data_IF_125879392334
#
_entry.id   IF_125879392334
#
_cell.length_a   1.000
_cell.length_b   1.000
_cell.length_c   1.000
_cell.angle_alpha   90.00
_cell.angle_beta   90.00
_cell.angle_gamma   90.00
#
_symmetry.space_group_name_H-M   'P 1'
#
loop_
_entity.id
_entity.type
_entity.pdbx_description
1 polymer ?
#
# COMPACT_ATOMS: atom_id res chain seq x y z
N UNK A 1 -2.13 42.91 -21.16
CA UNK A 1 -1.21 41.86 -21.46
C UNK A 1 -0.38 41.10 -20.08
N UNK A 2 -0.92 40.30 -19.77
CA UNK A 2 0.20 39.73 -18.61
C UNK A 2 -0.30 38.31 -18.69
N UNK A 3 0.43 37.55 -19.72
CA UNK A 3 1.28 36.08 -19.72
C UNK A 3 0.24 35.51 -18.47
N UNK A 4 -0.56 34.41 -19.18
CA UNK A 4 -0.24 33.09 -19.41
C UNK A 4 0.49 32.33 -18.35
N UNK A 5 0.49 32.05 -16.84
CA UNK A 5 0.86 31.39 -16.36
C UNK A 5 0.53 29.58 -16.79
N UNK A 6 0.26 29.10 -18.11
CA UNK A 6 -0.24 27.86 -17.85
C UNK A 6 1.19 26.78 -16.96
N UNK A 7 0.36 27.03 -15.83
CA UNK A 7 1.12 25.64 -15.00
C UNK A 7 0.85 24.36 -15.71
N UNK A 8 1.56 24.05 -16.11
CA UNK A 8 1.90 22.87 -17.42
C UNK A 8 1.36 21.62 -15.93
N UNK A 9 0.22 21.45 -15.59
CA UNK A 9 -0.14 20.16 -15.59
C UNK A 9 0.54 18.87 -15.87
N UNK A 10 1.97 18.70 -14.90
CA UNK A 10 2.86 17.61 -15.73
C UNK A 10 2.06 16.23 -14.61
N UNK A 11 1.05 15.87 -14.67
CA UNK A 11 0.36 14.70 -14.61
C UNK A 11 1.65 13.73 -14.70
N UNK A 12 1.99 12.89 -13.95
CA UNK A 12 2.45 11.89 -13.60
C UNK A 12 2.43 10.97 -14.92
N UNK A 13 3.41 10.95 -16.03
CA UNK A 13 3.13 10.24 -17.06
C UNK A 13 4.16 8.50 -16.25
N UNK A 14 3.19 8.19 -16.05
CA UNK A 14 3.31 6.93 -15.50
C UNK A 14 2.47 5.75 -16.14
N UNK A 15 3.09 4.45 -16.28
CA UNK A 15 2.31 3.35 -16.89
C UNK A 15 1.93 2.47 -15.57
N UNK A 16 1.47 1.79 -16.40
CA UNK A 16 0.60 0.29 -15.48
C UNK A 16 0.49 -0.50 -15.91
N UNK A 17 0.85 -1.68 -15.07
CA UNK A 17 0.28 -2.67 -14.91
C UNK A 17 -0.85 -3.57 -14.24
N UNK A 18 -1.27 -4.68 -14.70
CA UNK A 18 -1.99 -5.09 -13.45
C UNK A 18 -1.58 -6.75 -13.05
N UNK A 19 -1.74 -6.92 -11.90
CA UNK A 19 -1.84 -8.43 -12.13
C UNK A 19 -3.12 -8.89 -11.36
N UNK A 20 -3.88 -10.15 -11.95
CA UNK A 20 -5.44 -10.70 -11.24
C UNK A 20 -4.43 -11.83 -11.14
N UNK A 21 -5.35 -12.32 -9.71
CA UNK A 21 -5.08 -13.92 -9.21
C UNK A 21 -6.35 -14.15 -9.49
N UNK A 22 -6.14 -15.81 -10.08
CA UNK A 22 -7.74 -16.16 -10.03
C UNK A 22 -8.10 -17.06 -9.28
N UNK A 23 -7.33 -16.67 -7.67
CA UNK A 23 -7.59 -17.81 -6.67
C UNK A 23 -7.26 -17.16 -5.33
N UNK A 24 -7.62 -17.92 -4.25
CA UNK A 24 -6.84 -17.69 -2.72
C UNK A 24 -5.62 -17.15 -2.72
N UNK A 25 -4.74 -17.16 -3.94
CA UNK A 25 -3.39 -17.26 -3.81
C UNK A 25 -3.08 -15.27 -3.70
N UNK A 26 -3.94 -14.69 -3.46
CA UNK A 26 -3.92 -12.95 -3.44
C UNK A 26 -2.61 -12.70 -2.26
N UNK A 27 -2.67 -13.22 -1.31
CA UNK A 27 -1.63 -12.68 0.16
C UNK A 27 -0.29 -13.38 -0.55
N UNK A 28 0.27 -14.19 -1.43
CA UNK A 28 1.03 -14.96 -1.57
C UNK A 28 2.30 -14.11 -2.62
N UNK A 29 1.34 -13.16 -3.51
CA UNK A 29 2.03 -12.85 -4.42
C UNK A 29 2.41 -11.11 -4.19
N UNK A 30 1.26 -10.28 -3.42
CA UNK A 30 1.52 -8.71 -2.56
C UNK A 30 2.95 -9.04 -1.68
N UNK A 31 2.72 -10.22 -1.08
CA UNK A 31 4.06 -10.79 -0.27
C UNK A 31 5.21 -10.42 -1.03
N UNK A 32 5.44 -11.37 -2.75
CA UNK A 32 6.45 -11.29 -3.56
C UNK A 32 6.67 -9.81 -3.76
N UNK A 33 5.61 -9.43 -3.75
CA UNK A 33 5.81 -7.74 -4.71
C UNK A 33 6.75 -7.18 -3.68
N UNK A 34 6.24 -7.28 -1.97
CA UNK A 34 6.53 -6.19 -1.12
C UNK A 34 8.22 -6.50 -0.92
N UNK A 35 8.77 -7.96 -1.51
CA UNK A 35 10.37 -8.65 -0.85
C UNK A 35 10.80 -8.06 -2.39
N UNK A 36 10.55 -7.86 -3.23
CA UNK A 36 11.33 -6.89 -4.86
C UNK A 36 10.88 -5.39 -4.90
N UNK A 37 9.77 -4.75 -4.34
CA UNK A 37 10.10 -3.34 -4.26
C UNK A 37 11.23 -3.18 -2.74
N UNK A 38 11.66 -3.90 -1.76
CA UNK A 38 12.54 -3.55 -1.04
C UNK A 38 13.65 -3.73 -1.72
N UNK A 39 14.09 -5.34 -2.44
CA UNK A 39 15.38 -5.21 -2.90
C UNK A 39 15.99 -4.27 -4.21
N UNK A 40 14.40 -3.93 -4.88
CA UNK A 40 15.07 -2.30 -6.17
C UNK A 40 14.95 -1.19 -5.20
N UNK A 41 14.56 -0.95 -3.68
CA UNK A 41 14.88 0.15 -2.88
C UNK A 41 13.38 1.35 -3.61
N UNK A 42 12.92 0.80 -3.81
CA UNK A 42 11.61 1.79 -4.40
C UNK A 42 10.68 2.22 -3.93
N UNK A 43 10.77 3.62 -4.15
CA UNK A 43 10.09 4.52 -3.59
C UNK A 43 8.72 5.26 -4.18
N UNK A 44 9.44 4.44 -5.35
CA UNK A 44 8.50 5.48 -6.84
C UNK A 44 7.50 4.53 -7.45
N UNK A 45 7.03 3.45 -6.89
CA UNK A 45 6.38 2.47 -7.15
C UNK A 45 4.81 2.36 -6.24
N UNK A 46 4.07 2.80 -6.94
CA UNK A 46 2.69 2.65 -6.21
C UNK A 46 1.62 1.52 -6.46
N UNK A 47 0.85 1.43 -5.51
CA UNK A 47 -0.12 0.25 -5.92
C UNK A 47 -1.96 0.73 -5.76
N UNK A 48 -2.55 0.30 -6.61
CA UNK A 48 -4.06 0.70 -5.77
C UNK A 48 -4.88 -1.30 -6.27
N UNK A 49 -5.76 -1.01 -5.77
CA UNK A 49 -6.80 -1.82 -5.32
C UNK A 49 -8.16 -1.48 -6.35
N UNK A 50 -8.29 -1.95 -7.73
CA UNK A 50 -9.36 -1.78 -8.57
C UNK A 50 -10.56 -2.26 -7.71
N UNK A 51 -10.80 -3.40 -7.28
CA UNK A 51 -11.81 -3.93 -6.74
C UNK A 51 -11.90 -3.80 -5.07
N UNK A 52 -11.62 -2.73 -4.58
CA UNK A 52 -11.32 -2.53 -3.52
C UNK A 52 -13.26 -2.00 -2.64
N UNK A 53 -13.50 -2.28 -1.94
CA UNK A 53 -15.39 -2.45 -1.55
C UNK A 53 -14.75 -2.31 0.03
N UNK A 54 -15.08 -1.16 0.97
CA UNK A 54 -15.37 -1.22 1.93
C UNK A 54 -16.49 -1.56 2.21
N UNK A 55 -17.69 -1.95 1.81
CA UNK A 55 -19.01 -2.89 2.66
C UNK A 55 -19.08 -4.21 2.46
N UNK A 56 -17.87 -5.12 1.22
CA UNK A 56 -17.24 -6.32 1.77
C UNK A 56 -15.84 -6.31 2.54
N UNK A 57 -15.40 -5.22 2.58
CA UNK A 57 -14.51 -5.47 3.97
C UNK A 57 -12.93 -5.88 2.88
N UNK A 58 -12.84 -6.23 1.21
CA UNK A 58 -12.24 -6.67 0.93
C UNK A 58 -11.26 -5.62 -0.28
N UNK A 59 -10.05 -6.36 -0.46
CA UNK A 59 -9.12 -5.08 -1.44
C UNK A 59 -9.50 -5.75 -3.12
N UNK A 60 -9.91 -6.87 -3.11
CA UNK A 60 -10.45 -7.40 -4.13
C UNK A 60 -9.33 -8.40 -4.72
N UNK A 61 -9.25 -9.03 -5.68
CA UNK A 61 -8.09 -10.21 -6.45
C UNK A 61 -7.41 -9.23 -7.46
N UNK A 62 -7.90 -8.14 -8.08
CA UNK A 62 -6.11 -7.36 -9.39
C UNK A 62 -5.53 -6.57 -7.89
N UNK A 63 -4.96 -6.17 -8.35
CA UNK A 63 -3.64 -4.85 -8.14
C UNK A 63 -2.99 -4.78 -8.78
N UNK A 64 -3.25 -3.20 -9.16
CA UNK A 64 -2.51 -2.15 -10.40
C UNK A 64 -1.27 -1.59 -9.88
N UNK A 65 -0.31 -1.84 -10.47
CA UNK A 65 1.07 -1.52 -10.37
C UNK A 65 1.31 -0.21 -10.80
N UNK A 66 1.73 1.29 -10.29
CA UNK A 66 1.59 2.32 -10.85
C UNK A 66 3.26 2.62 -10.38
N UNK A 67 4.36 3.26 -11.79
CA UNK A 67 5.46 3.72 -11.86
C UNK A 67 5.68 4.48 -13.13
N UNK A 68 6.60 4.80 -13.38
CA UNK A 68 7.74 5.30 -14.56
C UNK A 68 7.74 3.78 -15.18
N UNK A 69 7.78 3.64 -17.00
CA UNK A 69 8.30 3.06 -17.34
C UNK A 69 9.10 2.08 -17.44
N UNK A 70 10.42 2.57 -17.08
CA UNK A 70 11.80 1.88 -16.91
C UNK A 70 11.87 0.93 -15.13
N UNK A 71 11.57 1.53 -14.24
CA UNK A 71 10.65 0.74 -12.91
C UNK A 71 9.92 -0.09 -12.81
N UNK A 72 9.22 0.10 -14.29
CA UNK A 72 7.96 -1.24 -14.07
C UNK A 72 8.69 -2.43 -14.73
N UNK A 73 9.77 -1.75 -15.83
CA UNK A 73 10.38 -2.68 -16.83
C UNK A 73 11.36 -3.13 -15.51
N UNK A 74 11.85 -2.51 -15.27
CA UNK A 74 12.79 -3.40 -14.33
C UNK A 74 12.45 -4.34 -13.09
N UNK A 75 10.83 -3.93 -12.44
CA UNK A 75 10.09 -4.95 -11.63
C UNK A 75 9.59 -5.99 -12.54
N UNK A 76 8.78 -6.22 -13.62
CA UNK A 76 8.26 -7.12 -14.64
C UNK A 76 9.52 -8.17 -15.33
N UNK A 77 10.84 -7.48 -14.97
CA UNK A 77 12.19 -8.51 -15.62
C UNK A 77 12.62 -9.37 -14.14
N UNK A 78 11.87 -9.23 -12.73
CA UNK A 78 12.60 -9.42 -12.13
C UNK A 78 12.02 -11.10 -11.94
N UNK A 79 12.44 -12.55 -11.85
CA UNK A 79 11.62 -13.61 -11.10
C UNK A 79 10.97 -13.52 -10.13
N UNK A 80 10.09 -12.51 -9.93
CA UNK A 80 8.78 -12.09 -8.58
C UNK A 80 8.02 -13.10 -8.07
N UNK A 81 7.43 -13.50 -9.88
CA UNK A 81 6.55 -14.28 -10.26
C UNK A 81 6.36 -15.69 -10.49
N UNK A 82 7.84 -16.27 -9.93
CA UNK A 82 7.94 -17.65 -9.92
C UNK A 82 7.56 -18.76 -9.35
N UNK A 83 6.58 -19.53 -10.11
CA UNK A 83 6.24 -20.66 -8.95
C UNK A 83 4.29 -20.38 -9.15
N UNK A 84 3.83 -19.24 -9.13
CA UNK A 84 2.74 -18.36 -9.23
C UNK A 84 2.06 -17.82 -10.97
N UNK A 85 2.69 -18.60 -11.89
CA UNK A 85 1.87 -18.00 -13.61
C UNK A 85 0.74 -18.97 -13.63
N UNK A 86 0.58 -19.95 -13.11
CA UNK A 86 -0.34 -20.62 -13.45
C UNK A 86 -1.84 -19.56 -12.60
N UNK A 87 -1.37 -19.00 -11.74
CA UNK A 87 -2.60 -18.64 -11.07
C UNK A 87 -2.68 -16.75 -11.06
N UNK A 88 -1.46 -16.55 -12.01
CA UNK A 88 -1.57 -14.91 -11.81
C UNK A 88 -1.41 -14.32 -13.29
N UNK A 89 -2.08 -13.38 -13.87
CA UNK A 89 -2.35 -13.58 -14.98
C UNK A 89 -1.58 -11.57 -14.75
N UNK A 90 -0.68 -11.57 -15.78
CA UNK A 90 0.20 -9.89 -15.55
C UNK A 90 -0.47 -9.08 -16.85
N UNK A 91 -0.82 -8.49 -17.14
CA UNK A 91 -1.41 -7.75 -18.13
C UNK A 91 0.13 -6.79 -18.59
N UNK A 92 -0.20 -6.10 -20.03
CA UNK A 92 1.16 -5.77 -20.43
C UNK A 92 1.24 -4.08 -19.71
N UNK A 93 2.29 -3.24 -19.48
CA UNK A 93 2.77 -1.96 -19.17
C UNK A 93 1.89 -1.20 -20.47
N UNK A 94 1.25 0.06 -19.72
CA UNK A 94 0.20 0.37 -20.62
C UNK A 94 0.74 1.70 -19.96
N UNK A 95 0.09 2.79 -21.39
CA UNK A 95 -0.01 4.13 -20.63
C UNK A 95 -1.36 4.31 -19.60
N UNK A 96 -1.39 5.06 -18.81
CA UNK A 96 -2.47 5.48 -18.03
C UNK A 96 -3.33 5.98 -18.45
N UNK A 97 -4.81 6.18 -18.91
CA UNK A 97 -6.02 6.96 -19.63
C UNK A 97 -5.74 8.15 -19.69
N UNK A 98 -6.42 8.95 -20.60
CA UNK A 98 -6.44 10.57 -20.12
C UNK A 98 -7.29 10.94 -18.64
N UNK A 99 -8.41 9.66 -18.46
CA UNK A 99 -9.26 10.34 -17.42
C UNK A 99 -9.48 9.33 -16.81
N UNK A 100 -8.72 9.83 -15.59
CA UNK A 100 -8.52 8.81 -14.42
C UNK A 100 -9.26 9.98 -12.79
N UNK A 101 -9.64 9.11 -11.93
CA UNK A 101 -9.39 9.41 -10.65
C UNK A 101 -8.47 9.53 -9.55
N UNK A 102 -7.45 10.49 -9.35
CA UNK A 102 -6.45 10.77 -8.26
C UNK A 102 -7.31 9.54 -6.92
N UNK A 103 -6.17 8.88 -6.24
CA UNK A 103 -6.15 8.07 -5.33
C UNK A 103 -5.10 8.30 -4.08
N UNK A 104 -5.70 8.18 -2.93
CA UNK A 104 -4.56 7.71 -1.77
C UNK A 104 -4.77 6.42 -1.34
N UNK A 105 -3.96 5.38 -1.46
CA UNK A 105 -3.76 4.21 -1.37
C UNK A 105 -2.89 4.22 -0.09
N UNK A 106 -3.59 4.35 1.33
CA UNK A 106 -2.71 4.31 2.64
C UNK A 106 -2.53 2.99 3.51
N UNK A 107 -1.79 3.11 4.45
CA UNK A 107 -1.83 1.92 5.49
C UNK A 107 -2.58 2.29 6.71
N UNK A 108 -2.85 1.58 7.15
CA UNK A 108 -3.99 2.65 8.38
C UNK A 108 -3.06 1.60 9.80
N UNK A 109 -2.73 2.45 10.79
CA UNK A 109 -2.44 1.59 11.59
C UNK A 109 -3.06 1.97 13.15
N UNK A 110 -3.54 1.59 14.01
CA UNK A 110 -4.23 2.00 15.34
C UNK A 110 -3.36 1.09 16.64
N UNK A 111 -3.34 1.84 17.45
CA UNK A 111 -3.25 1.06 18.75
C UNK A 111 -4.23 0.35 19.15
N UNK A 112 -3.67 -1.57 18.65
CA UNK A 112 -4.91 -1.86 18.39
C UNK A 112 -4.36 -3.12 19.70
N UNK A 113 -3.76 -3.33 20.72
CA UNK A 113 -3.53 -4.29 21.70
C UNK A 113 -2.56 -2.93 22.69
N UNK A 114 -3.50 -3.10 23.72
CA UNK A 114 -2.91 -1.51 25.04
C UNK A 114 -2.28 -2.36 25.75
N UNK A 115 -1.53 -3.65 25.74
CA UNK A 115 -1.16 -4.14 26.81
C UNK A 115 0.24 -3.88 26.17
N UNK A 116 0.42 -3.95 24.18
CA UNK A 116 1.75 -4.11 24.03
C UNK A 116 2.18 -2.41 24.19
N UNK A 117 1.28 -1.58 23.76
CA UNK A 117 2.00 0.01 24.10
C UNK A 117 2.23 0.29 25.29
N UNK A 118 1.18 -0.28 26.39
CA UNK A 118 2.24 -0.22 28.11
C UNK A 118 3.50 -0.83 27.81
N UNK A 119 3.75 -2.32 27.60
CA UNK A 119 4.88 -2.62 27.52
C UNK A 119 6.16 -1.68 26.94
N UNK A 120 5.62 -1.13 25.95
CA UNK A 120 6.89 -0.32 24.93
C UNK A 120 7.12 0.82 25.55
N UNK A 121 6.19 1.43 26.49
CA UNK A 121 6.08 2.89 27.31
C UNK A 121 6.77 2.51 28.64
N UNK A 122 6.39 1.23 29.14
CA UNK A 122 7.09 1.15 30.43
C UNK A 122 8.77 0.52 29.93
N UNK A 123 9.37 -0.27 29.22
CA UNK A 123 10.36 -0.02 28.38
C UNK A 123 11.33 1.16 27.76
N UNK A 124 10.12 2.14 27.43
CA UNK A 124 11.02 3.43 26.78
C UNK A 124 11.11 4.63 27.68
N UNK A 125 10.40 4.49 28.85
CA UNK A 125 10.44 5.65 30.00
C UNK A 125 10.79 5.21 31.79
N UNK A 126 11.14 3.45 31.49
CA UNK A 126 11.43 3.27 32.52
C UNK A 126 10.31 3.41 33.86
N UNK A 127 9.00 3.08 33.33
CA UNK A 127 8.01 3.47 34.29
C UNK A 127 7.27 1.90 35.02
N UNK A 128 6.76 2.18 35.85
CA UNK A 128 5.78 1.09 36.87
C UNK A 128 4.78 0.96 35.85
N UNK A 129 4.25 -0.42 36.12
CA UNK A 129 2.83 -0.78 35.73
C UNK A 129 1.29 -0.08 36.12
N UNK A 130 1.83 0.07 37.17
CA UNK A 130 -0.06 0.98 37.60
C UNK A 130 0.40 2.95 37.24
N UNK A 131 1.43 3.71 37.28
CA UNK A 131 1.60 4.66 36.56
C UNK A 131 0.84 4.55 34.82
N UNK A 132 1.35 3.80 34.13
CA UNK A 132 1.36 3.38 32.66
C UNK A 132 0.14 2.76 32.62
N UNK A 133 -0.84 2.23 33.03
CA UNK A 133 -2.01 2.29 33.40
C UNK A 133 -3.10 3.35 33.55
N UNK A 134 -2.91 4.20 34.43
CA UNK A 134 -4.05 5.58 34.52
C UNK A 134 -2.97 6.17 33.12
N UNK A 135 -1.89 6.42 32.43
CA UNK A 135 -1.30 7.33 31.45
C UNK A 135 -2.26 6.71 30.42
N UNK A 136 -2.30 5.32 29.98
CA UNK A 136 -2.36 4.49 28.78
C UNK A 136 -4.05 3.54 29.44
N UNK A 137 -5.26 4.21 29.05
CA UNK A 137 -6.32 3.23 29.71
C UNK A 137 -6.74 2.21 28.71
N UNK A 138 -7.13 1.49 28.75
CA UNK A 138 -8.18 0.34 27.71
C UNK A 138 -8.94 0.91 26.46
N UNK A 139 -9.37 2.59 26.89
CA UNK A 139 -9.90 3.04 25.85
C UNK A 139 -9.35 3.21 24.52
N UNK A 140 -8.12 3.59 25.06
CA UNK A 140 -7.04 3.68 23.73
C UNK A 140 -6.75 2.51 22.83
N UNK A 141 -7.40 1.52 23.65
CA UNK A 141 -7.11 0.28 22.22
C UNK A 141 -8.91 0.57 21.45
N UNK A 142 -8.17 0.79 19.86
CA UNK A 142 -8.91 1.00 18.30
C UNK A 142 -8.71 -0.26 17.64
N UNK A 143 -9.92 -1.19 17.31
CA UNK A 143 -10.04 -1.94 15.76
C UNK A 143 -10.71 -1.04 14.76
N UNK A 144 -9.41 -1.53 13.74
CA UNK A 144 -10.01 -1.18 12.64
C UNK A 144 -11.02 -1.53 11.72
N UNK A 145 -11.95 -0.92 10.77
CA UNK A 145 -12.75 -1.59 9.82
C UNK A 145 -12.70 -1.81 8.64
N UNK A 146 -11.38 -1.92 8.54
CA UNK A 146 -10.82 -2.06 7.14
C UNK A 146 -10.65 -3.17 6.50
N UNK A 147 -10.03 -3.40 5.04
CA UNK A 147 -9.90 -4.39 4.08
C UNK A 147 -8.21 -4.15 4.74
N UNK A 148 -7.64 -5.51 4.60
CA UNK A 148 -6.29 -5.91 5.15
C UNK A 148 -5.87 -6.69 3.88
N UNK A 149 -4.16 -6.94 3.89
CA UNK A 149 -3.81 -7.95 3.71
C UNK A 149 -2.97 -8.85 4.42
N UNK A 150 -3.14 -9.88 4.69
CA UNK A 150 -1.83 -10.83 5.85
C UNK A 150 -1.28 -10.82 5.33
N UNK A 151 0.45 -10.43 5.98
CA UNK A 151 1.24 -10.01 5.73
C UNK A 151 2.50 -10.91 6.59
N UNK A 152 3.18 -12.20 5.92
CA UNK A 152 4.32 -12.47 6.49
C UNK A 152 5.57 -12.06 6.86
N UNK A 153 5.81 -11.19 8.11
CA UNK A 153 6.66 -10.48 8.48
C UNK A 153 7.96 -11.83 8.21
N UNK A 154 9.58 -11.27 7.75
CA UNK A 154 10.52 -11.60 7.32
C UNK A 154 11.37 -11.90 8.59
N UNK A 155 11.30 -10.17 9.30
CA UNK A 155 12.30 -10.22 10.35
C UNK A 155 11.76 -10.56 11.61
N UNK A 156 10.39 -10.77 11.73
CA UNK A 156 9.60 -11.62 12.78
C UNK A 156 9.17 -12.82 12.82
N UNK A 157 9.39 -13.39 11.68
CA UNK A 157 8.44 -14.64 11.42
C UNK A 157 6.70 -14.41 11.55
N UNK A 158 6.43 -13.86 11.96
CA UNK A 158 4.85 -13.39 12.27
C UNK A 158 4.28 -13.05 11.49
N UNK A 159 2.88 -13.17 10.90
CA UNK A 159 1.83 -12.87 10.56
C UNK A 159 1.16 -11.62 11.07
N UNK A 160 0.77 -10.85 10.53
CA UNK A 160 0.36 -9.67 10.72
C UNK A 160 -0.84 -9.23 10.04
N UNK A 161 -1.74 -8.27 10.08
CA UNK A 161 -3.07 -7.69 9.20
C UNK A 161 -2.19 -6.38 8.80
N UNK A 162 -2.19 -6.11 7.07
CA UNK A 162 -1.63 -4.29 7.12
C UNK A 162 -3.35 -4.11 6.36
N UNK A 163 -3.95 -3.02 7.44
CA UNK A 163 -4.64 -2.45 6.92
C UNK A 163 -4.92 -1.56 6.05
N UNK A 164 -5.23 -1.18 4.84
CA UNK A 164 -5.31 -0.51 3.68
C UNK A 164 -6.46 0.66 3.87
N UNK A 165 -6.35 1.84 3.50
CA UNK A 165 -7.59 2.81 3.20
C UNK A 165 -7.47 2.69 1.30
N UNK A 166 -8.11 2.80 0.43
CA UNK A 166 -8.08 3.50 -0.69
C UNK A 166 -9.43 4.72 -0.55
N UNK A 167 -9.13 5.86 -0.90
CA UNK A 167 -9.92 7.13 -0.90
C UNK A 167 -9.59 7.56 -2.31
N UNK A 168 -10.37 8.18 -3.25
CA UNK A 168 -10.41 9.14 -3.98
C UNK A 168 -10.48 10.77 -3.46
N UNK A 169 -9.33 11.34 -3.90
CA UNK A 169 -9.12 12.80 -3.69
C UNK A 169 -9.07 13.99 -4.98
N UNK A 170 -9.72 14.86 -4.80
CA UNK A 170 -9.95 15.91 -5.56
C UNK A 170 -8.21 16.23 -6.95
N UNK A 171 -7.34 16.00 -6.17
CA UNK A 171 -5.80 16.46 -7.36
C UNK A 171 -4.82 15.13 -6.96
N UNK A 172 -4.02 15.32 -7.84
CA UNK A 172 -2.89 14.50 -7.91
C UNK A 172 -2.04 15.36 -6.75
N UNK A 173 -1.72 14.34 -6.14
CA UNK A 173 -0.09 15.19 -5.18
C UNK A 173 1.20 13.97 -5.72
N UNK A 174 2.06 14.80 -5.60
CA UNK A 174 3.65 13.88 -6.14
C UNK A 174 3.76 13.65 -4.36
N UNK A 175 4.92 12.21 -4.60
CA UNK A 175 5.43 11.79 -3.05
C UNK A 175 6.11 10.48 -3.56
N UNK A 176 6.23 9.86 -2.66
CA UNK A 176 6.67 8.77 -2.63
C UNK A 176 5.76 7.75 -1.71
N UNK A 177 6.29 6.23 -2.36
CA UNK A 177 5.58 5.39 -1.74
C UNK A 177 6.30 4.17 -0.65
N UNK A 178 5.39 3.36 -0.06
CA UNK A 178 6.53 2.71 1.45
C UNK A 178 6.75 1.45 0.52
N UNK A 179 7.82 0.57 1.25
CA UNK A 179 8.00 -0.72 0.75
C UNK A 179 6.92 -1.88 0.38
N UNK A 180 5.24 -1.31 0.44
CA UNK A 180 4.46 -2.11 0.05
C UNK A 180 4.05 -1.24 -1.45
N UNK A 181 4.18 -0.75 -1.54
CA UNK A 181 3.76 0.37 -2.61
C UNK A 181 2.41 1.39 -2.26
N UNK A 182 2.84 1.86 -0.80
CA UNK A 182 1.50 2.61 -0.73
C UNK A 182 1.83 3.90 0.06
N UNK A 183 0.64 5.10 -0.41
CA UNK A 183 0.98 6.01 -0.63
C UNK A 183 1.66 6.66 0.96
N UNK A 184 2.74 7.28 0.74
CA UNK A 184 3.49 8.22 1.75
C UNK A 184 3.17 9.72 1.42
N UNK A 185 1.81 10.41 1.03
CA UNK A 185 1.88 11.83 0.49
C UNK A 185 1.68 11.82 -1.34
N UNK A 186 1.65 10.61 -2.38
CA UNK A 186 1.54 10.43 -3.65
C UNK A 186 0.09 9.80 -3.40
N UNK A 187 0.06 10.27 -4.37
CA UNK A 187 -1.84 9.68 -5.40
C UNK A 187 -1.35 9.08 -6.47
N UNK A 188 -2.10 8.00 -6.77
CA UNK A 188 -2.58 6.86 -8.08
C UNK A 188 -3.53 7.30 -8.89
N UNK A 189 -3.69 6.55 -9.59
CA UNK A 189 -4.91 6.57 -11.09
C UNK A 189 -5.58 5.40 -10.61
N UNK A 190 -7.31 5.84 -10.13
CA UNK A 190 -8.17 4.77 -9.93
C UNK A 190 -8.65 4.92 -11.34
N UNK A 191 -9.61 3.96 -12.01
CA UNK A 191 -10.24 3.70 -13.39
C UNK A 191 -10.69 1.87 -13.91
#
# INVERSE_FOLDING_TARGET
MATQILANFVGYQGVIYYCLSYNHKTVVYRDKLHKNLVVINSTDIGVSFPEYSMEKKVLGNKLRVHGEASRLDQLSGMPWLTGLQDYIFCGEISQIPEKTTPAHVQRVQVKSNVERVRRRHMKRHNLNEGEVKIKIPLAVEKRLNLPYLIVNSESTQQKFRLFVRQEKVAEHYSGQFNTYGLSKGATVHLF
#
